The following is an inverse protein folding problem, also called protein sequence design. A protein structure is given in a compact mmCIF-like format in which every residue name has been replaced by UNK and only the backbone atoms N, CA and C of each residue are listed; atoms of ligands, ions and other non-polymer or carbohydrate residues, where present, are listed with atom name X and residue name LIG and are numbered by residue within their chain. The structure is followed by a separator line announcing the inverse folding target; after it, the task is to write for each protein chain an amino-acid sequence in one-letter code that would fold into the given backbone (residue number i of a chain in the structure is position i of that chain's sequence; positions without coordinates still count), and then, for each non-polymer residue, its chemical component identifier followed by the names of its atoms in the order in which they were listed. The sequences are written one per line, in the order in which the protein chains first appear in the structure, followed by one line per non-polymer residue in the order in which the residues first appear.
data_IF_437360056122
#
_entry.id   IF_437360056122
#
_cell.length_a   1.000
_cell.length_b   1.000
_cell.length_c   1.000
_cell.angle_alpha   90.00
_cell.angle_beta   90.00
_cell.angle_gamma   90.00
#
_symmetry.space_group_name_H-M   'P 1'
#
loop_
_entity.id
_entity.type
_entity.pdbx_description
1 polymer ?
#
# COMPACT_ATOMS: atom_id res chain seq x y z
N UNK A 1 22.03 1.91 -5.80
CA UNK A 1 21.93 2.55 -6.76
C UNK A 1 22.65 2.72 -8.36
N UNK A 2 23.19 1.39 -8.28
CA UNK A 2 22.59 1.18 -10.26
C UNK A 2 21.44 1.28 -10.30
N UNK A 3 20.82 0.85 -9.63
CA UNK A 3 18.89 0.69 -9.62
C UNK A 3 18.44 1.56 -10.08
N UNK A 4 18.92 2.85 -9.50
CA UNK A 4 18.25 4.85 -9.24
C UNK A 4 19.06 5.13 -10.47
N UNK A 5 19.77 4.60 -10.98
CA UNK A 5 19.99 5.23 -12.43
C UNK A 5 19.54 4.31 -13.81
N UNK A 6 19.04 3.41 -13.48
CA UNK A 6 18.58 2.85 -14.34
C UNK A 6 16.78 3.48 -14.95
N UNK A 7 16.47 3.25 -13.52
CA UNK A 7 15.07 3.97 -13.65
C UNK A 7 14.73 5.69 -13.88
N UNK A 8 16.23 6.34 -14.03
CA UNK A 8 16.27 7.75 -14.88
C UNK A 8 16.45 8.11 -16.07
N UNK A 9 16.77 6.71 -16.84
CA UNK A 9 16.49 7.04 -18.47
C UNK A 9 15.12 5.77 -18.83
N UNK A 10 14.45 5.03 -18.41
CA UNK A 10 13.20 4.69 -18.47
C UNK A 10 12.17 5.74 -18.34
N UNK A 11 11.71 6.81 -17.77
CA UNK A 11 10.58 7.42 -17.23
C UNK A 11 10.11 8.73 -18.04
N UNK A 12 10.94 8.63 -18.98
CA UNK A 12 10.70 9.51 -20.29
C UNK A 12 9.22 9.44 -21.00
N UNK A 13 9.27 8.06 -20.81
CA UNK A 13 7.51 7.45 -21.77
C UNK A 13 6.50 7.17 -20.30
N UNK A 14 6.69 7.26 -19.03
CA UNK A 14 5.32 7.43 -18.65
C UNK A 14 4.55 8.75 -18.51
N UNK A 15 3.85 9.09 -19.17
CA UNK A 15 3.15 10.08 -19.18
C UNK A 15 2.01 9.47 -18.35
N UNK A 16 2.01 8.78 -17.16
CA UNK A 16 0.86 8.45 -16.31
C UNK A 16 0.16 9.86 -15.80
N UNK A 17 -0.58 9.90 -15.75
CA UNK A 17 -1.43 10.94 -14.87
C UNK A 17 -1.03 11.32 -13.59
N UNK A 18 0.16 11.93 -13.53
CA UNK A 18 1.27 12.24 -12.71
C UNK A 18 0.72 13.24 -11.49
N UNK A 19 0.24 12.84 -10.27
CA UNK A 19 -0.34 14.31 -9.66
C UNK A 19 1.09 14.85 -9.56
N UNK A 20 0.70 16.31 -9.97
CA UNK A 20 1.96 17.60 -10.13
C UNK A 20 2.04 17.82 -8.52
N UNK A 21 3.53 18.07 -8.48
CA UNK A 21 4.61 18.58 -7.41
C UNK A 21 3.82 20.05 -6.71
N UNK A 22 3.48 19.51 -5.66
CA UNK A 22 2.58 20.96 -5.01
C UNK A 22 3.40 22.23 -5.55
N UNK A 23 2.95 23.33 -6.44
CA UNK A 23 3.48 24.47 -6.43
C UNK A 23 3.88 25.53 -5.37
N UNK A 24 2.97 24.95 -4.26
CA UNK A 24 3.42 26.19 -3.08
C UNK A 24 4.46 25.65 -1.83
N UNK A 25 5.30 24.59 -2.35
CA UNK A 25 6.09 24.20 -0.92
C UNK A 25 7.40 24.76 -1.77
N UNK A 26 7.97 25.15 -1.61
CA UNK A 26 9.95 25.92 -1.16
C UNK A 26 10.64 24.11 -1.27
N UNK A 27 10.95 23.71 -2.52
CA UNK A 27 12.02 22.94 -2.81
C UNK A 27 13.31 22.55 -1.49
N UNK A 28 14.27 23.57 -1.78
CA UNK A 28 14.95 23.46 -1.39
C UNK A 28 15.02 23.69 0.01
N UNK A 29 13.76 24.49 0.95
CA UNK A 29 13.59 24.13 2.30
C UNK A 29 13.36 22.63 2.87
N UNK A 30 11.94 22.12 1.93
CA UNK A 30 12.03 20.48 2.46
C UNK A 30 12.83 19.48 1.83
N UNK A 31 14.06 19.77 0.97
CA UNK A 31 15.40 19.16 0.74
C UNK A 31 16.17 19.30 2.39
N UNK A 32 16.36 20.19 2.50
CA UNK A 32 16.72 20.64 3.88
C UNK A 32 16.66 19.88 4.98
N UNK A 33 14.97 19.89 4.93
CA UNK A 33 13.89 18.95 5.99
C UNK A 33 14.81 17.44 6.14
N UNK A 34 14.24 16.55 4.59
CA UNK A 34 14.66 15.72 4.49
C UNK A 34 15.89 15.00 4.84
N UNK A 35 17.11 16.09 4.36
CA UNK A 35 18.35 15.26 4.58
C UNK A 35 18.92 15.79 6.01
N UNK A 36 18.04 16.35 6.76
CA UNK A 36 18.79 16.61 8.01
C UNK A 36 19.62 15.36 9.02
N UNK A 37 19.01 15.08 8.98
CA UNK A 37 19.64 13.35 9.98
C UNK A 37 20.21 12.63 8.95
N UNK A 38 20.18 12.50 7.55
CA UNK A 38 21.20 11.62 6.47
C UNK A 38 22.71 11.85 6.82
N UNK A 39 23.30 10.39 6.86
CA UNK A 39 24.91 10.33 7.21
C UNK A 39 25.65 11.47 6.33
N UNK A 40 26.44 12.04 6.55
CA UNK A 40 27.18 12.79 6.05
C UNK A 40 27.36 12.72 4.53
N UNK A 41 27.81 11.40 3.97
CA UNK A 41 27.99 10.75 2.71
C UNK A 41 27.10 10.80 1.80
N UNK A 42 26.00 10.22 2.43
CA UNK A 42 24.71 10.22 1.92
C UNK A 42 23.81 11.53 1.32
N UNK A 43 24.07 12.13 2.20
CA UNK A 43 23.37 13.87 2.36
C UNK A 43 24.28 14.34 1.48
N UNK A 44 25.50 14.43 1.23
CA UNK A 44 26.09 15.05 0.34
C UNK A 44 26.39 14.99 -1.30
N UNK A 45 25.96 13.54 -1.37
CA UNK A 45 25.69 12.72 -2.35
C UNK A 45 24.58 13.58 -2.99
N UNK A 46 23.36 13.32 -2.42
CA UNK A 46 21.87 13.53 -3.00
C UNK A 46 21.77 15.00 -3.12
N UNK A 47 22.49 16.03 -2.10
CA UNK A 47 23.00 17.60 -2.51
C UNK A 47 23.06 17.94 -3.58
N UNK A 48 24.25 17.24 -4.32
CA UNK A 48 25.09 17.23 -5.72
C UNK A 48 24.11 16.92 -6.64
N UNK A 49 23.53 15.65 -6.51
CA UNK A 49 22.63 15.32 -7.54
C UNK A 49 21.28 15.85 -7.58
N UNK A 50 20.42 16.53 -6.58
CA UNK A 50 19.23 17.58 -6.48
C UNK A 50 20.18 18.89 -7.04
N UNK A 51 21.20 19.29 -6.75
CA UNK A 51 22.07 20.70 -7.44
C UNK A 51 22.27 20.74 -8.99
N UNK A 52 22.05 19.49 -9.63
CA UNK A 52 22.65 19.27 -10.46
C UNK A 52 21.25 19.16 -11.46
N UNK A 53 20.33 18.04 -11.23
CA UNK A 53 19.24 18.23 -11.62
C UNK A 53 18.23 19.23 -12.41
N UNK A 54 17.36 18.67 -13.15
CA UNK A 54 16.63 19.58 -13.36
C UNK A 54 14.83 19.57 -12.70
N UNK A 55 13.93 20.36 -12.78
CA UNK A 55 13.16 20.49 -11.94
C UNK A 55 12.15 19.22 -11.51
N UNK A 56 12.27 18.56 -13.11
CA UNK A 56 11.23 17.03 -12.51
C UNK A 56 12.24 16.17 -11.71
N UNK A 57 13.66 16.15 -12.02
CA UNK A 57 14.87 15.21 -11.22
C UNK A 57 14.92 15.75 -9.77
N UNK A 58 14.66 16.77 -9.10
CA UNK A 58 14.44 17.56 -8.14
C UNK A 58 13.11 17.17 -7.35
N UNK A 59 12.15 17.29 -8.46
CA UNK A 59 10.91 16.95 -7.50
C UNK A 59 10.54 14.97 -7.69
N UNK A 60 11.27 14.53 -7.84
CA UNK A 60 11.23 13.05 -8.29
C UNK A 60 12.06 12.68 -6.67
N UNK A 61 13.19 12.83 -6.77
CA UNK A 61 14.02 13.28 -5.38
C UNK A 61 13.37 13.75 -4.22
N UNK A 62 12.64 14.60 -4.31
CA UNK A 62 12.20 14.77 -3.12
C UNK A 62 10.45 14.03 -2.87
N UNK A 63 9.71 13.94 -3.43
CA UNK A 63 8.78 12.54 -3.79
C UNK A 63 9.90 11.69 -3.02
N UNK A 64 10.41 11.02 -3.61
CA UNK A 64 11.50 9.76 -3.20
C UNK A 64 11.26 9.54 -1.62
N UNK A 65 12.41 11.03 -1.11
CA UNK A 65 12.96 10.94 -0.26
C UNK A 65 11.50 11.10 1.08
N UNK A 66 10.55 11.61 0.70
CA UNK A 66 9.37 12.17 1.65
C UNK A 66 8.14 11.10 1.49
N UNK A 67 8.43 9.90 0.67
CA UNK A 67 7.63 8.58 0.81
C UNK A 67 7.69 8.02 2.46
N UNK A 68 6.44 7.86 2.87
CA UNK A 68 6.66 6.84 4.12
C UNK A 68 7.33 5.75 4.81
N UNK A 69 7.98 5.91 5.20
CA UNK A 69 9.11 4.41 6.05
C UNK A 69 8.25 3.62 6.53
N UNK A 70 8.37 2.51 6.85
CA UNK A 70 8.10 1.31 7.73
C UNK A 70 9.44 0.16 7.37
N UNK A 71 9.42 -0.72 8.33
CA UNK A 71 10.24 -1.94 8.30
C UNK A 71 9.37 -3.62 8.48
N UNK A 72 10.01 -4.18 8.74
CA UNK A 72 9.49 -5.45 8.90
C UNK A 72 9.60 -5.33 10.37
N UNK A 73 10.41 -4.82 11.10
CA UNK A 73 10.41 -5.15 12.32
C UNK A 73 9.03 -4.55 12.97
N UNK A 74 8.97 -3.19 12.36
CA UNK A 74 7.52 -2.50 12.58
C UNK A 74 6.33 -3.17 12.68
N UNK A 75 6.08 -4.07 11.31
CA UNK A 75 5.24 -4.99 11.01
C UNK A 75 4.92 -5.86 11.88
N UNK A 76 5.88 -7.03 12.06
CA UNK A 76 5.94 -7.63 13.04
C UNK A 76 5.28 -7.43 14.52
N UNK A 77 6.16 -5.71 15.09
CA UNK A 77 5.76 -5.26 16.46
C UNK A 77 3.96 -4.90 16.52
N UNK A 78 3.83 -4.64 15.13
CA UNK A 78 2.47 -4.20 15.29
C UNK A 78 1.26 -5.29 15.07
N UNK A 79 2.02 -6.40 14.77
CA UNK A 79 1.24 -7.34 14.51
C UNK A 79 0.66 -8.34 15.95
N UNK A 80 1.89 -8.00 16.82
CA UNK A 80 1.56 -9.02 17.96
C UNK A 80 1.07 -8.15 18.76
N UNK A 81 1.25 -6.78 18.71
CA UNK A 81 0.62 -5.81 19.60
C UNK A 81 -1.15 -5.74 19.35
N UNK A 82 -1.83 -6.03 17.69
CA UNK A 82 -2.57 -5.96 17.32
C UNK A 82 -3.43 -6.88 16.67
N UNK A 83 -2.78 -8.41 17.40
CA UNK A 83 -3.21 -9.61 16.90
C UNK A 83 -4.88 -9.87 16.86
N UNK A 84 -5.52 -9.60 18.01
CA UNK A 84 -7.02 -9.29 18.41
C UNK A 84 -7.60 -8.88 17.63
N UNK A 85 -6.99 -7.23 17.16
CA UNK A 85 -7.69 -6.40 16.27
C UNK A 85 -7.92 -7.21 14.66
N UNK A 86 -6.72 -7.39 14.19
CA UNK A 86 -6.51 -8.26 12.94
C UNK A 86 -7.46 -9.06 12.81
N UNK A 87 -7.65 -10.13 13.77
CA UNK A 87 -8.67 -11.10 13.68
C UNK A 87 -9.86 -10.86 13.33
N UNK A 88 -10.03 -9.51 14.30
CA UNK A 88 -12.07 -8.69 14.69
C UNK A 88 -11.93 -8.11 13.04
N UNK A 89 -10.89 -7.83 12.73
CA UNK A 89 -11.02 -6.64 11.42
C UNK A 89 -11.68 -7.87 10.44
N UNK A 90 -10.39 -8.71 9.97
CA UNK A 90 -10.77 -10.01 9.39
C UNK A 90 -11.91 -10.21 9.20
N UNK A 91 -12.60 -10.97 9.95
CA UNK A 91 -13.95 -11.85 11.01
C UNK A 91 -15.03 -10.76 10.70
N UNK A 92 -15.17 -9.43 10.68
CA UNK A 92 -16.39 -8.14 10.47
C UNK A 92 -16.21 -8.30 9.07
N UNK A 93 -15.04 -7.66 8.51
CA UNK A 93 -14.85 -7.81 6.83
C UNK A 93 -15.52 -8.40 6.27
N UNK A 94 -15.39 -9.89 6.21
CA UNK A 94 -16.06 -10.96 5.12
C UNK A 94 -17.02 -11.13 5.70
N UNK A 95 -17.76 -10.84 7.04
CA UNK A 95 -19.42 -10.82 7.14
C UNK A 95 -20.20 -10.08 6.12
N UNK A 96 -19.47 -8.40 5.68
CA UNK A 96 -19.91 -7.65 4.97
C UNK A 96 -20.05 -8.11 3.56
N UNK A 97 -19.37 -8.78 2.85
CA UNK A 97 -19.37 -9.13 1.20
C UNK A 97 -19.95 -10.21 1.14
N UNK A 98 -20.53 -10.44 0.19
CA UNK A 98 -21.66 -11.39 -0.55
C UNK A 98 -20.20 -12.45 -0.67
N UNK A 99 -21.11 -13.83 -0.86
CA UNK A 99 -19.93 -15.15 -0.42
C UNK A 99 -19.26 -14.89 -2.40
N UNK A 100 -20.27 -14.69 -3.11
CA UNK A 100 -19.73 -14.29 -4.52
C UNK A 100 -18.78 -13.81 -5.00
N UNK A 101 -18.60 -12.53 -3.67
CA UNK A 101 -17.49 -11.31 -4.27
C UNK A 101 -16.02 -11.43 -3.45
N UNK A 102 -15.47 -10.63 -4.26
CA UNK A 102 -14.13 -10.02 -3.36
C UNK A 102 -13.69 -8.76 -3.32
N UNK A 103 -13.65 -7.81 -2.47
CA UNK A 103 -13.56 -6.71 -2.42
C UNK A 103 -12.21 -6.59 -1.61
N UNK A 104 -11.08 -5.35 -2.47
CA UNK A 104 -10.01 -5.05 -2.38
C UNK A 104 -10.79 -3.23 -1.92
N UNK A 105 -10.18 -2.63 -0.46
CA UNK A 105 -10.53 -1.62 -0.19
C UNK A 105 -9.36 -0.93 0.31
N UNK A 106 -8.84 -0.09 -0.28
CA UNK A 106 -7.50 0.95 0.60
C UNK A 106 -7.82 2.15 0.69
N UNK A 107 -7.50 2.93 2.09
CA UNK A 107 -7.75 4.03 2.54
C UNK A 107 -6.52 5.40 2.29
N UNK A 108 -6.48 6.07 1.23
CA UNK A 108 -5.44 7.06 1.16
C UNK A 108 -5.62 8.19 1.58
N UNK A 109 -4.52 8.54 2.52
CA UNK A 109 -4.47 9.38 3.03
C UNK A 109 -4.03 10.44 1.83
N UNK A 110 -4.31 12.02 2.48
CA UNK A 110 -3.90 13.34 2.04
C UNK A 110 -2.31 13.61 1.62
N UNK A 111 -1.70 13.37 -0.01
CA UNK A 111 -0.54 13.82 0.41
C UNK A 111 -0.52 15.28 -0.09
N UNK A 112 -0.16 16.60 0.97
CA UNK A 112 0.47 18.00 0.45
C UNK A 112 1.20 17.90 -0.64
N UNK A 113 2.13 16.70 -1.05
CA UNK A 113 3.37 17.00 -2.12
C UNK A 113 3.04 17.13 -2.97
N UNK A 114 2.35 16.02 -3.18
CA UNK A 114 1.66 16.16 -5.11
C UNK A 114 0.07 16.54 -5.07
N UNK A 115 -0.68 17.37 -4.16
CA UNK A 115 -1.59 17.87 -3.73
C UNK A 115 -2.62 16.67 -4.03
N UNK A 116 -3.15 16.02 -3.73
CA UNK A 116 -4.13 14.85 -3.71
C UNK A 116 -4.32 14.49 -2.47
N UNK A 117 -6.02 14.75 -2.19
CA UNK A 117 -7.12 14.50 -1.07
C UNK A 117 -7.12 13.76 -0.95
N UNK A 118 -7.73 12.79 0.55
CA UNK A 118 -8.07 11.53 0.63
C UNK A 118 -8.94 11.28 -0.07
N UNK A 119 -9.14 9.42 -0.38
CA UNK A 119 -9.32 9.17 -1.34
C UNK A 119 -9.20 7.53 -0.77
N UNK A 120 -10.27 6.99 -1.98
CA UNK A 120 -10.51 5.67 -1.49
C UNK A 120 -9.90 4.43 -3.00
N UNK A 121 -9.53 3.21 -2.65
CA UNK A 121 -9.60 2.48 -3.96
C UNK A 121 -10.15 1.53 -3.97
N UNK A 122 -11.27 1.27 -4.71
CA UNK A 122 -11.80 0.01 -4.92
C UNK A 122 -11.76 -1.17 -5.90
N UNK A 123 -11.55 -1.99 -5.18
CA UNK A 123 -11.75 -3.33 -6.16
C UNK A 123 -12.65 -4.49 -5.90
N UNK A 124 -13.48 -4.83 -6.69
CA UNK A 124 -14.33 -5.94 -6.76
C UNK A 124 -14.33 -6.89 -7.89
N UNK A 125 -14.47 -8.23 -7.24
CA UNK A 125 -14.39 -9.16 -8.45
C UNK A 125 -15.31 -10.24 -8.25
N UNK A 126 -15.98 -10.93 -8.90
CA UNK A 126 -17.05 -11.79 -9.33
C UNK A 126 -16.23 -13.45 -9.05
N UNK A 127 -16.36 -13.89 -7.88
CA UNK A 127 -15.63 -15.17 -8.13
C UNK A 127 -15.97 -16.38 -9.31
N UNK A 128 -15.03 -16.68 -9.78
CA UNK A 128 -15.71 -17.84 -10.73
C UNK A 128 -15.16 -19.80 -10.71
N UNK A 129 -15.63 -20.52 -11.18
CA UNK A 129 -15.11 -21.61 -10.79
C UNK A 129 -13.72 -21.90 -11.10
N UNK A 130 -13.10 -23.07 -10.87
CA UNK A 130 -11.58 -23.33 -10.51
C UNK A 130 -10.76 -22.48 -10.06
N UNK A 131 -10.47 -20.96 -9.30
CA UNK A 131 -9.81 -19.98 -8.52
C UNK A 131 -9.42 -18.94 -9.23
N UNK A 132 -10.71 -18.54 -10.59
CA UNK A 132 -10.86 -17.43 -11.24
C UNK A 132 -11.33 -16.43 -10.73
N UNK A 133 -11.06 -14.90 -11.61
CA UNK A 133 -11.65 -13.87 -10.69
C UNK A 133 -12.46 -13.46 -12.17
N UNK A 134 -12.79 -12.63 -11.94
CA UNK A 134 -13.62 -11.68 -13.15
C UNK A 134 -13.56 -10.03 -12.36
N UNK A 135 -12.74 -9.53 -12.84
CA UNK A 135 -13.10 -8.15 -12.35
C UNK A 135 -14.29 -7.06 -13.06
N UNK A 136 -15.17 -7.01 -11.97
CA UNK A 136 -16.22 -6.09 -12.16
C UNK A 136 -16.47 -4.78 -11.67
N UNK A 137 -15.56 -4.11 -10.96
CA UNK A 137 -15.43 -2.86 -10.99
C UNK A 137 -14.15 -2.59 -10.06
N UNK A 138 -13.04 -1.75 -10.73
CA UNK A 138 -11.46 -1.12 -10.38
C UNK A 138 -11.12 0.08 -10.68
N UNK A 139 -11.35 1.00 -9.41
CA UNK A 139 -11.06 2.31 -9.49
C UNK A 139 -9.99 2.35 -8.48
N UNK A 140 -9.65 3.65 -8.84
CA UNK A 140 -8.41 4.18 -7.71
C UNK A 140 -8.53 5.60 -7.41
N UNK A 141 -8.26 6.01 -6.75
CA UNK A 141 -8.41 7.57 -6.23
C UNK A 141 -9.81 8.32 -5.91
N UNK A 142 -11.17 7.17 -5.65
CA UNK A 142 -12.29 7.73 -5.36
C UNK A 142 -12.44 8.86 -4.44
N UNK A 143 -13.29 9.86 -5.02
CA UNK A 143 -13.32 10.99 -3.77
C UNK A 143 -14.29 10.34 -2.64
N UNK A 144 -14.85 10.42 -1.91
CA UNK A 144 -15.19 10.50 -0.58
C UNK A 144 -16.71 11.11 -0.95
N UNK A 145 -17.85 10.40 -1.04
CA UNK A 145 -19.25 10.59 -1.48
C UNK A 145 -19.18 11.05 -3.33
N UNK A 146 -18.57 10.56 -4.16
CA UNK A 146 -18.56 10.81 -5.46
C UNK A 146 -19.77 9.53 -6.02
N UNK A 147 -20.30 9.96 -7.16
CA UNK A 147 -21.31 8.83 -7.47
C UNK A 147 -20.69 7.87 -7.75
N UNK A 148 -19.08 7.50 -8.35
CA UNK A 148 -18.08 6.72 -8.51
C UNK A 148 -17.99 5.68 -7.90
N UNK A 149 -17.56 6.22 -6.01
CA UNK A 149 -18.02 5.87 -4.92
C UNK A 149 -18.85 4.96 -5.03
N UNK A 150 -19.83 5.81 -4.52
CA UNK A 150 -21.20 5.45 -3.89
C UNK A 150 -21.78 4.07 -5.05
N UNK A 151 -21.80 3.89 -6.42
CA UNK A 151 -21.78 2.96 -7.26
C UNK A 151 -21.08 1.75 -7.05
N UNK A 152 -19.65 2.12 -6.28
CA UNK A 152 -18.80 0.75 -6.54
C UNK A 152 -19.32 0.32 -5.30
N UNK A 153 -19.55 0.97 -4.09
CA UNK A 153 -20.40 0.07 -2.80
C UNK A 153 -21.29 -0.71 -2.98
N UNK A 154 -22.48 0.01 -3.48
CA UNK A 154 -23.98 -0.70 -3.81
C UNK A 154 -23.69 -1.80 -4.68
N UNK A 155 -22.71 -2.21 -5.05
CA UNK A 155 -22.23 -3.76 -5.55
C UNK A 155 -22.63 -4.39 -4.49
N UNK A 156 -21.08 -4.33 -3.20
CA UNK A 156 -21.22 -4.96 -2.13
C UNK A 156 -22.24 -4.57 -1.26
N UNK A 157 -23.55 -3.93 -1.85
CA UNK A 157 -24.87 -3.80 -0.67
C UNK A 157 -24.65 -2.72 0.50
N UNK A 158 -23.68 -2.11 0.00
CA UNK A 158 -22.62 -1.26 1.74
C UNK A 158 -23.12 -0.20 1.37
N UNK A 159 -23.59 1.09 2.38
CA UNK A 159 -23.62 2.19 2.10
C UNK A 159 -22.02 3.28 2.63
N UNK A 160 -22.25 4.41 3.03
CA UNK A 160 -21.05 5.29 3.88
C UNK A 160 -20.78 4.65 5.17
N UNK A 161 -21.81 4.34 5.73
CA UNK A 161 -21.86 4.16 7.27
C UNK A 161 -20.56 2.64 7.22
N UNK A 162 -21.16 2.00 5.92
CA UNK A 162 -20.20 0.40 6.45
C UNK A 162 -18.81 0.81 5.85
N UNK A 163 -18.77 1.98 4.70
CA UNK A 163 -17.24 2.43 4.58
C UNK A 163 -16.32 3.12 6.04
N UNK A 164 -17.39 4.09 6.77
CA UNK A 164 -16.69 4.38 7.67
C UNK A 164 -16.69 3.46 8.86
N UNK A 165 -17.86 2.79 9.17
CA UNK A 165 -16.95 1.15 10.00
C UNK A 165 -15.71 0.41 9.55
N UNK A 166 -15.89 0.45 7.98
CA UNK A 166 -14.77 -0.48 7.96
C UNK A 166 -12.84 0.38 8.28
N UNK A 167 -13.20 1.49 8.12
CA UNK A 167 -12.21 2.76 8.45
C UNK A 167 -12.03 2.30 9.78
N UNK A 168 -13.00 2.93 10.34
CA UNK A 168 -12.66 2.64 11.79
C UNK A 168 -12.11 1.60 12.56
N UNK A 169 -12.52 0.29 11.70
CA UNK A 169 -11.74 -1.01 11.52
C UNK A 169 -10.32 -0.83 11.36
N UNK A 170 -10.07 -0.38 10.43
CA UNK A 170 -8.85 -0.18 9.91
C UNK A 170 -7.75 0.73 11.02
N UNK A 171 -8.22 1.97 11.03
CA UNK A 171 -7.70 2.86 11.97
C UNK A 171 -6.98 2.59 13.47
N UNK A 172 -8.13 1.73 13.75
CA UNK A 172 -7.78 1.27 15.47
C UNK A 172 -6.83 0.61 15.41
N UNK A 173 -5.84 -0.23 14.15
CA UNK A 173 -4.74 -1.07 14.22
C UNK A 173 -4.05 -1.01 13.38
N UNK A 174 -3.97 0.45 12.71
CA UNK A 174 -2.87 1.34 11.93
C UNK A 174 -2.90 0.40 10.66
N UNK A 175 -3.71 -0.25 10.26
CA UNK A 175 -4.08 -0.41 9.12
C UNK A 175 -4.64 0.17 7.79
N UNK A 176 -3.62 -0.13 6.47
CA UNK A 176 -4.03 0.91 5.54
C UNK A 176 -5.32 0.50 3.93
N UNK A 177 -5.52 -1.07 4.23
CA UNK A 177 -6.01 -1.66 3.27
C UNK A 177 -6.63 -2.91 3.89
N UNK A 178 -7.80 -3.18 3.34
CA UNK A 178 -8.17 -5.11 3.17
C UNK A 178 -8.60 -5.37 2.25
N UNK A 179 -8.33 -6.45 1.68
CA UNK A 179 -8.68 -7.77 0.50
C UNK A 179 -9.25 -8.98 1.31
N UNK A 180 -11.21 -9.32 0.91
CA UNK A 180 -11.36 -10.73 1.28
C UNK A 180 -10.72 -11.66 0.44
N UNK A 181 -11.03 -13.28 0.88
CA UNK A 181 -10.60 -14.64 0.07
C UNK A 181 -10.36 -15.41 0.83
N UNK A 182 -9.79 -16.06 -0.33
CA UNK A 182 -9.36 -17.37 0.23
C UNK A 182 -8.09 -17.25 1.63
N UNK A 183 -7.24 -16.20 1.57
CA UNK A 183 -6.49 -15.64 2.06
C UNK A 183 -6.92 -14.50 2.08
N UNK A 184 -6.81 -13.70 3.37
CA UNK A 184 -7.33 -12.52 3.92
C UNK A 184 -5.94 -11.77 3.62
N UNK A 185 -5.94 -10.35 2.94
CA UNK A 185 -4.82 -9.83 2.91
C UNK A 185 -4.79 -8.38 3.68
N UNK A 186 -4.34 -7.98 4.57
CA UNK A 186 -4.77 -6.70 5.49
C UNK A 186 -3.39 -5.81 5.11
N UNK A 187 -3.28 -4.69 4.30
CA UNK A 187 -2.55 -4.01 4.60
C UNK A 187 -1.82 -2.80 5.81
N UNK A 188 -0.58 -3.23 6.09
CA UNK A 188 -0.10 -2.14 7.08
C UNK A 188 0.04 -1.09 6.92
N UNK A 189 1.23 -0.58 6.70
CA UNK A 189 2.38 0.56 6.13
C UNK A 189 2.92 0.60 5.18
N UNK A 190 2.98 1.46 4.04
CA UNK A 190 3.41 1.97 2.68
C UNK A 190 5.40 2.42 3.04
N UNK A 191 5.47 1.49 2.73
CA UNK A 191 7.20 1.70 2.40
C UNK A 191 7.63 2.18 0.73
N UNK A 192 8.70 3.63 1.07
CA UNK A 192 8.43 4.03 -0.97
C UNK A 192 7.55 3.47 -1.54
N UNK A 193 7.64 2.89 -2.23
CA UNK A 193 6.82 2.44 -3.10
C UNK A 193 6.06 0.82 -3.21
N UNK A 194 6.84 0.64 -1.92
CA UNK A 194 5.74 -0.75 -1.43
C UNK A 194 5.01 -0.58 -0.31
N UNK A 195 4.31 -1.96 0.03
CA UNK A 195 3.43 -1.98 1.18
C UNK A 195 3.46 -3.58 1.91
N UNK A 196 3.47 -3.06 2.96
CA UNK A 196 3.65 -4.45 4.48
C UNK A 196 2.71 -4.82 4.25
N UNK A 197 2.08 -6.48 4.19
CA UNK A 197 1.07 -6.77 3.98
C UNK A 197 1.14 -7.87 5.58
N UNK A 198 -0.02 -8.51 5.70
CA UNK A 198 -0.95 -9.44 6.30
C UNK A 198 -1.28 -10.58 5.82
N UNK A 199 -1.36 -11.74 4.93
CA UNK A 199 -1.79 -12.82 4.32
C UNK A 199 -2.34 -14.04 5.91
N UNK A 200 -3.10 -14.05 5.60
CA UNK A 200 -4.17 -14.59 6.93
C UNK A 200 -5.17 -15.83 6.37
N UNK A 201 -4.27 -17.21 6.48
CA UNK A 201 -5.09 -17.88 5.76
C UNK A 201 -6.17 -18.56 6.86
N UNK A 202 -7.30 -19.55 6.13
CA UNK A 202 -8.48 -19.63 6.97
C UNK A 202 -8.17 -20.77 8.34
N UNK A 203 -6.88 -21.74 8.08
CA UNK A 203 -6.48 -23.07 9.06
C UNK A 203 -4.87 -22.50 8.65
N UNK A 204 -4.12 -23.27 10.25
CA UNK A 204 -2.85 -23.39 9.77
C UNK A 204 -2.40 -23.89 8.37
N UNK A 205 -0.92 -23.11 8.29
CA UNK A 205 -0.49 -23.80 7.17
C UNK A 205 0.40 -25.24 7.04
N UNK A 206 -0.20 -25.86 6.11
CA UNK A 206 0.83 -27.21 5.83
C UNK A 206 1.82 -27.01 5.65
N UNK A 207 2.94 -28.22 5.30
CA UNK A 207 4.33 -28.16 4.79
C UNK A 207 4.26 -27.32 3.41
N UNK A 208 3.65 -27.43 2.57
CA UNK A 208 3.20 -27.07 1.19
C UNK A 208 3.39 -25.89 1.07
N UNK A 209 2.35 -25.22 2.09
CA UNK A 209 2.24 -23.29 1.99
C UNK A 209 3.23 -23.13 2.77
N UNK A 210 3.91 -23.86 3.55
CA UNK A 210 4.89 -23.32 4.31
C UNK A 210 6.02 -23.15 3.40
N UNK A 211 6.17 -24.11 2.52
CA UNK A 211 7.61 -23.63 1.72
C UNK A 211 7.29 -22.59 0.18
N UNK A 212 6.06 -22.77 0.14
CA UNK A 212 5.23 -21.65 -1.11
C UNK A 212 5.62 -20.30 -0.05
N UNK A 213 4.49 -20.11 0.87
CA UNK A 213 4.58 -18.73 1.79
C UNK A 213 5.90 -18.39 2.12
N UNK A 214 7.09 -18.90 2.13
CA UNK A 214 8.58 -18.79 2.74
C UNK A 214 9.65 -18.19 1.98
N UNK A 215 9.51 -17.68 0.48
CA UNK A 215 10.28 -17.39 -0.70
C UNK A 215 11.52 -16.74 0.34
N UNK A 216 11.76 -16.36 1.41
CA UNK A 216 12.70 -15.23 2.49
C UNK A 216 13.33 -14.17 1.31
N UNK A 217 11.63 -13.85 0.24
CA UNK A 217 11.87 -12.12 -0.09
C UNK A 217 11.27 -11.48 -0.69
N UNK A 218 10.15 -11.86 -0.56
CA UNK A 218 8.58 -11.73 -0.71
C UNK A 218 7.77 -11.89 0.01
N UNK A 219 7.98 -13.00 0.49
CA UNK A 219 6.83 -13.88 1.90
C UNK A 219 7.45 -14.44 2.69
N UNK A 220 7.54 -14.52 4.27
CA UNK A 220 7.71 -15.15 5.33
C UNK A 220 6.75 -15.58 5.98
N UNK A 221 6.95 -17.04 6.09
CA UNK A 221 5.88 -17.87 6.97
C UNK A 221 6.12 -17.00 8.49
N UNK A 222 5.32 -16.57 9.10
CA UNK A 222 5.55 -16.12 10.54
C UNK A 222 5.20 -17.07 11.47
N UNK A 223 3.84 -17.44 11.37
CA UNK A 223 3.15 -18.23 12.62
C UNK A 223 1.80 -18.87 12.63
N UNK A 224 1.65 -20.12 12.54
CA UNK A 224 0.22 -20.51 12.45
C UNK A 224 -0.50 -20.31 11.09
N UNK A 225 -1.50 -19.27 10.97
CA UNK A 225 -1.73 -18.96 9.72
C UNK A 225 -1.63 -18.01 9.73
N UNK A 226 -0.48 -17.01 9.34
CA UNK A 226 -0.33 -15.87 9.30
C UNK A 226 1.33 -15.92 8.31
N UNK A 227 1.01 -14.92 7.27
CA UNK A 227 2.37 -15.19 6.37
C UNK A 227 2.78 -13.05 6.05
N UNK A 228 3.59 -12.80 6.15
CA UNK A 228 4.67 -11.63 6.37
C UNK A 228 4.50 -11.45 4.34
N UNK A 229 3.90 -10.28 4.03
CA UNK A 229 4.34 -10.07 2.97
C UNK A 229 5.03 -8.97 2.18
N UNK A 230 5.71 -8.56 1.53
CA UNK A 230 6.07 -7.07 1.21
C UNK A 230 5.93 -7.04 -0.46
N UNK A 231 4.97 -6.21 -0.78
CA UNK A 231 4.12 -6.02 -2.02
C UNK A 231 4.89 -4.28 -3.01
N UNK A 232 5.12 -4.78 -4.20
CA UNK A 232 5.62 -3.20 -4.71
C UNK A 232 4.52 -2.48 -5.39
N UNK A 233 3.52 -3.07 -5.21
CA UNK A 233 1.64 -2.37 -5.87
C UNK A 233 2.48 -2.61 -7.48
N UNK A 234 2.65 -0.91 -8.25
CA UNK A 234 2.43 -0.86 -9.75
C UNK A 234 3.76 -2.24 -9.99
N UNK A 235 5.03 -1.53 -9.30
CA UNK A 235 6.46 -2.25 -9.82
C UNK A 235 6.72 -3.99 -9.60
N UNK A 236 5.38 -4.80 -9.07
CA UNK A 236 5.18 -5.71 -8.84
C UNK A 236 5.74 -6.57 -7.99
N UNK A 237 6.44 -7.69 -7.13
CA UNK A 237 6.60 -8.16 -6.30
C UNK A 237 8.11 -7.92 -6.11
N UNK A 238 8.62 -7.39 -4.80
CA UNK A 238 9.84 -7.14 -4.50
C UNK A 238 10.04 -7.49 -3.05
N UNK A 239 11.34 -7.97 -2.90
CA UNK A 239 12.10 -8.52 -1.30
C UNK A 239 11.83 -7.22 -0.32
N UNK A 240 11.76 -7.61 0.93
CA UNK A 240 12.02 -7.21 1.70
C UNK A 240 13.20 -6.00 1.87
N UNK A 241 12.80 -4.72 1.78
CA UNK A 241 14.16 -4.11 1.94
C UNK A 241 14.44 -3.99 3.77
N UNK A 242 15.17 -4.96 3.97
CA UNK A 242 16.67 -5.27 5.23
C UNK A 242 16.24 -4.26 6.31
#
# INVERSE_FOLDING_TARGET
MKLLIFVLLTLSCLKANGQDFNKNIDKDSLLHVLVKNLPKKKKNELLKHYKKGNEQAKEYILFMLSMPRSSKKEQIENLEKNKLEIFRLKDEYVKLIPDSLIACLEFNPKNVLVSTNKSVDLKIYKKLSEGKNESIFQEWNLEYDSDALNNGIKILGWNNDTLLFIKQLLDKANFVSIENGNITTIGFARSGMGKYFYKIFKTDLGEEQKLEYNDSCSYIFYKDNIVLEYGGGAIGPQCFPD
#
